data_IF_013530402824
#
_entry.id   IF_013530402824
#
_cell.length_a   1.000
_cell.length_b   1.000
_cell.length_c   1.000
_cell.angle_alpha   90.00
_cell.angle_beta   90.00
_cell.angle_gamma   90.00
#
_symmetry.space_group_name_H-M   'P 1'
#
loop_
_entity.id
_entity.type
_entity.pdbx_description
1 polymer ?
#
# COMPACT_ATOMS: atom_id res chain seq x y z
N UNK A 1 7.22 -17.96 33.14
CA UNK A 1 8.10 -18.46 31.79
C UNK A 1 6.83 -18.70 30.98
N UNK A 2 5.39 -19.42 31.22
CA UNK A 2 4.11 -19.29 30.71
C UNK A 2 3.49 -17.83 30.07
N UNK A 3 3.78 -17.16 30.78
CA UNK A 3 3.26 -16.07 30.18
C UNK A 3 4.42 -15.32 29.10
N UNK A 4 5.59 -15.45 29.17
CA UNK A 4 6.56 -14.27 28.26
C UNK A 4 6.71 -15.53 27.04
N UNK A 5 6.13 -16.74 27.09
CA UNK A 5 6.25 -17.39 26.04
C UNK A 5 4.69 -17.02 25.14
N UNK A 6 3.72 -17.07 25.59
CA UNK A 6 2.68 -16.19 25.14
C UNK A 6 2.61 -14.97 24.43
N UNK A 7 3.44 -14.10 25.15
CA UNK A 7 3.53 -12.70 24.49
C UNK A 7 4.52 -12.78 23.48
N UNK A 8 5.50 -13.54 23.77
CA UNK A 8 6.53 -13.66 22.60
C UNK A 8 6.06 -14.33 21.58
N UNK A 9 5.16 -15.41 21.34
CA UNK A 9 4.74 -15.64 20.59
C UNK A 9 3.16 -15.15 19.95
N UNK A 10 2.43 -13.95 20.31
CA UNK A 10 1.56 -12.90 19.90
C UNK A 10 2.72 -11.97 19.60
N UNK A 11 3.31 -11.42 19.88
CA UNK A 11 4.11 -10.40 19.71
C UNK A 11 4.91 -10.95 18.15
N UNK A 12 5.48 -11.57 17.63
CA UNK A 12 6.09 -12.50 16.52
C UNK A 12 4.98 -12.53 15.89
N UNK A 13 3.47 -13.01 16.27
CA UNK A 13 2.27 -12.77 15.08
C UNK A 13 2.11 -11.80 14.41
N UNK A 14 1.65 -10.95 15.60
CA UNK A 14 1.43 -9.42 15.16
C UNK A 14 2.36 -8.49 14.65
N UNK A 15 3.42 -8.69 14.92
CA UNK A 15 4.67 -8.11 14.41
C UNK A 15 4.60 -8.61 12.96
N UNK A 16 5.07 -9.76 12.40
CA UNK A 16 5.05 -9.87 10.96
C UNK A 16 3.53 -10.28 10.22
N UNK A 17 2.67 -10.39 10.45
CA UNK A 17 1.48 -9.89 10.01
C UNK A 17 1.37 -8.55 9.58
N UNK A 18 1.32 -7.72 10.35
CA UNK A 18 1.42 -6.28 10.32
C UNK A 18 2.66 -5.52 9.72
N UNK A 19 3.47 -5.59 9.37
CA UNK A 19 4.83 -5.68 8.52
C UNK A 19 4.64 -5.80 6.79
N UNK A 20 3.87 -7.15 6.84
CA UNK A 20 3.11 -7.55 5.71
C UNK A 20 2.28 -6.61 5.19
N UNK A 21 1.49 -6.35 6.17
CA UNK A 21 0.06 -5.29 5.75
C UNK A 21 0.47 -4.29 5.74
N UNK A 22 1.56 -3.78 6.54
CA UNK A 22 1.98 -2.33 6.42
C UNK A 22 2.44 -2.19 4.55
N UNK A 23 3.17 -3.02 4.05
CA UNK A 23 3.94 -3.04 2.84
C UNK A 23 3.09 -2.95 2.02
N UNK A 24 2.08 -3.34 1.88
CA UNK A 24 0.54 -4.09 1.12
C UNK A 24 0.04 -3.12 0.85
N UNK A 25 -0.30 -2.10 1.73
CA UNK A 25 -1.15 -1.36 2.16
C UNK A 25 -0.74 0.08 1.78
N UNK A 26 0.76 0.43 1.86
CA UNK A 26 1.55 1.44 1.20
C UNK A 26 1.40 1.27 -0.21
N UNK A 27 1.92 0.16 -0.75
CA UNK A 27 1.97 -0.18 -1.97
C UNK A 27 0.66 0.30 -2.73
N UNK A 28 -0.39 -0.51 -2.37
CA UNK A 28 -1.67 0.03 -2.87
C UNK A 28 -2.11 1.36 -2.91
N UNK A 29 -2.16 1.97 -1.73
CA UNK A 29 -2.01 3.57 -1.77
C UNK A 29 -1.30 4.16 -2.61
N UNK A 30 0.17 4.01 -2.59
CA UNK A 30 1.29 4.51 -3.52
C UNK A 30 0.90 4.09 -4.93
N UNK A 31 0.17 3.05 -5.35
CA UNK A 31 -0.34 2.89 -6.70
C UNK A 31 -1.45 3.79 -7.35
N UNK A 32 -2.57 3.54 -6.52
CA UNK A 32 -3.56 4.54 -6.48
C UNK A 32 -2.92 6.09 -6.88
N UNK A 33 -2.21 6.73 -5.71
CA UNK A 33 -1.47 8.03 -5.95
C UNK A 33 -0.65 8.35 -7.38
N UNK A 34 -0.32 7.69 -7.51
CA UNK A 34 0.49 7.21 -8.81
C UNK A 34 -0.64 7.15 -10.28
N UNK A 35 -0.89 6.50 -10.31
CA UNK A 35 -1.99 6.14 -11.24
C UNK A 35 -3.16 8.04 -11.55
N UNK A 36 -3.14 8.37 -10.43
CA UNK A 36 -3.69 10.08 -10.84
C UNK A 36 -2.32 10.95 -11.38
N UNK A 37 -1.62 10.82 -10.72
CA UNK A 37 -0.26 11.52 -11.26
C UNK A 37 0.23 11.31 -12.71
N UNK A 38 0.15 10.06 -13.09
CA UNK A 38 0.82 9.21 -14.06
C UNK A 38 -0.61 9.61 -15.16
N UNK A 39 -1.68 9.57 -14.94
CA UNK A 39 -2.93 9.82 -15.45
C UNK A 39 -2.89 11.64 -15.92
N UNK A 40 -2.15 12.64 -15.12
CA UNK A 40 -2.26 13.82 -15.59
C UNK A 40 -0.87 14.39 -15.98
N UNK A 41 0.05 13.58 -16.17
CA UNK A 41 1.08 12.94 -17.16
C UNK A 41 1.45 12.46 -18.37
N UNK A 42 0.25 11.54 -18.87
CA UNK A 42 0.27 11.04 -20.09
C UNK A 42 1.15 9.56 -20.22
N UNK A 43 1.25 8.89 -19.17
CA UNK A 43 2.01 7.68 -18.36
C UNK A 43 1.07 6.24 -19.47
N UNK A 44 1.54 5.22 -19.53
CA UNK A 44 1.43 3.65 -20.30
C UNK A 44 0.15 3.43 -19.54
N UNK A 45 -0.24 3.83 -18.53
CA UNK A 45 -1.77 3.53 -17.54
C UNK A 45 -2.56 4.59 -18.11
N UNK A 46 -2.25 5.67 -18.09
CA UNK A 46 -2.93 7.04 -18.90
C UNK A 46 -3.39 6.90 -20.57
N UNK A 47 -4.79 6.33 -20.56
CA UNK A 47 -5.53 6.61 -22.24
C UNK A 47 -4.90 7.83 -22.14
N UNK A 48 -4.35 8.69 -23.30
CA UNK A 48 -4.49 10.35 -23.77
C UNK A 48 -6.16 10.02 -24.51
N UNK A 49 -7.06 10.43 -23.47
CA UNK A 49 -8.01 10.67 -23.71
C UNK A 49 -8.71 12.67 -24.43
N UNK A 50 -8.72 12.49 -25.64
CA UNK A 50 -9.62 13.20 -25.93
C UNK A 50 -10.58 14.03 -25.19
N UNK A 51 -10.43 15.19 -24.61
CA UNK A 51 -11.72 14.99 -23.38
C UNK A 51 -12.59 15.33 -24.27
N UNK A 52 -12.95 15.81 -25.76
CA UNK A 52 -14.10 15.23 -26.06
C UNK A 52 -14.88 13.99 -26.15
N UNK A 53 -13.93 12.57 -25.72
CA UNK A 53 -14.30 11.07 -26.21
C UNK A 53 -14.48 10.77 -24.65
N UNK A 54 -14.02 11.58 -23.45
CA UNK A 54 -14.22 10.79 -22.09
C UNK A 54 -15.84 11.84 -21.97
N UNK A 55 -17.25 10.60 -22.32
CA UNK A 55 -18.39 10.44 -21.47
C UNK A 55 -17.57 9.84 -20.70
N UNK A 56 -17.73 10.52 -19.26
CA UNK A 56 -17.93 9.73 -17.79
C UNK A 56 -19.65 9.45 -18.09
N UNK A 57 -19.43 7.98 -18.84
CA UNK A 57 -20.55 7.39 -18.19
C UNK A 57 -21.16 6.75 -17.52
N UNK A 58 -21.50 7.71 -16.18
CA UNK A 58 -22.71 7.78 -14.83
C UNK A 58 -23.69 7.10 -15.43
N UNK A 59 -23.59 5.58 -15.11
CA UNK A 59 -24.97 4.55 -14.85
C UNK A 59 -26.30 5.65 -14.27
N UNK A 60 -27.11 5.34 -14.70
CA UNK A 60 -28.78 6.03 -13.94
C UNK A 60 -28.84 5.39 -12.87
N UNK A 61 -28.38 6.37 -11.31
CA UNK A 61 -28.85 5.86 -10.06
C UNK A 61 -29.29 6.69 -9.26
N UNK A 62 -28.92 7.18 -7.85
CA UNK A 62 -29.53 7.68 -6.92
C UNK A 62 -27.80 8.47 -6.79
N UNK A 63 -28.13 10.05 -6.93
CA UNK A 63 -26.45 10.10 -6.74
C UNK A 63 -26.03 10.26 -5.06
N UNK A 64 -24.90 9.73 -5.29
CA UNK A 64 -24.34 9.61 -3.82
C UNK A 64 -24.43 11.06 -2.42
N UNK A 65 -25.23 10.59 -1.29
CA UNK A 65 -25.05 11.54 -0.49
C UNK A 65 -23.96 12.79 -0.28
N UNK A 66 -22.90 12.48 -0.17
CA UNK A 66 -21.67 13.05 -0.38
C UNK A 66 -22.04 14.39 -1.21
N UNK A 67 -22.09 13.67 -2.70
CA UNK A 67 -21.96 14.37 -3.71
C UNK A 67 -23.13 15.87 -3.76
N UNK A 68 -24.06 15.15 -3.30
CA UNK A 68 -25.43 16.24 -3.05
C UNK A 68 -25.58 16.93 -1.85
N UNK A 69 -24.66 16.75 -1.06
CA UNK A 69 -24.69 17.89 0.21
C UNK A 69 -23.31 19.01 -0.20
N UNK A 70 -22.06 18.72 -1.19
CA UNK A 70 -21.45 18.94 -1.62
C UNK A 70 -20.26 19.21 0.02
N UNK A 71 -19.38 20.65 -0.17
CA UNK A 71 -18.50 21.02 0.61
C UNK A 71 -17.35 20.14 1.14
N UNK A 72 -17.31 19.88 2.43
CA UNK A 72 -16.47 19.08 2.97
C UNK A 72 -16.68 17.15 3.34
N UNK A 73 -18.24 17.33 3.00
CA UNK A 73 -18.18 15.81 2.70
C UNK A 73 -17.99 15.46 1.03
N UNK A 74 -18.57 15.91 0.20
CA UNK A 74 -17.53 15.84 -1.23
C UNK A 74 -16.34 15.71 -1.06
N UNK A 75 -15.07 16.71 -0.47
CA UNK A 75 -13.97 16.32 -0.56
C UNK A 75 -13.39 15.21 0.10
N UNK A 76 -13.58 14.84 1.27
CA UNK A 76 -13.62 13.05 1.83
C UNK A 76 -14.08 12.23 1.03
N UNK A 77 -15.05 12.45 0.24
CA UNK A 77 -15.63 11.51 -0.53
C UNK A 77 -14.51 11.29 -1.81
N UNK A 78 -14.06 12.15 -2.66
CA UNK A 78 -13.25 12.68 -3.76
C UNK A 78 -11.82 11.71 -3.24
N UNK A 79 -11.81 11.99 -2.10
CA UNK A 79 -10.10 11.60 -1.79
C UNK A 79 -10.48 9.79 -0.56
N UNK A 80 -11.37 9.39 -0.47
CA UNK A 80 -11.72 8.26 0.14
C UNK A 80 -10.90 7.56 -0.03
N UNK A 81 -10.76 7.08 -0.97
CA UNK A 81 -10.16 5.61 -1.71
C UNK A 81 -8.74 5.76 -0.86
N UNK A 82 -7.93 7.27 -1.22
CA UNK A 82 -6.46 6.98 -0.41
C UNK A 82 -6.40 7.71 0.67
N UNK A 83 -7.39 8.09 1.39
CA UNK A 83 -7.60 8.42 3.07
C UNK A 83 -7.85 6.81 3.74
N UNK A 84 -8.71 5.55 2.91
CA UNK A 84 -8.27 4.29 3.20
C UNK A 84 -7.39 3.39 3.19
N UNK A 85 -6.36 3.64 2.12
CA UNK A 85 -5.22 2.70 2.25
C UNK A 85 -4.20 3.55 2.83
N UNK A 86 -4.50 4.84 3.54
CA UNK A 86 -3.55 5.81 4.48
C UNK A 86 -4.10 5.34 5.90
N UNK A 87 -5.21 5.49 5.84
CA UNK A 87 -5.56 4.79 7.49
C UNK A 87 -5.08 3.07 7.57
N UNK A 88 -5.95 2.34 6.89
CA UNK A 88 -5.42 1.11 6.60
C UNK A 88 -3.49 0.82 6.90
N UNK A 89 -2.72 1.27 6.41
CA UNK A 89 -1.21 1.48 6.78
C UNK A 89 -0.64 2.17 7.98
N UNK A 90 -1.38 3.00 8.31
CA UNK A 90 -0.90 3.90 9.83
C UNK A 90 -1.23 2.99 11.12
N UNK A 91 -2.45 2.15 10.54
CA UNK A 91 -2.78 1.43 11.73
C UNK A 91 -1.86 -0.15 11.63
N UNK A 92 -1.46 -0.80 10.46
CA UNK A 92 -0.59 -1.82 10.62
C UNK A 92 0.88 -1.71 10.80
N UNK A 93 1.39 -0.45 10.28
CA UNK A 93 2.33 0.71 10.92
C UNK A 93 2.20 0.53 12.26
N UNK A 94 1.53 1.36 13.37
CA UNK A 94 1.62 0.86 14.44
C UNK A 94 1.29 -0.18 15.15
N UNK A 95 0.61 -1.21 14.59
CA UNK A 95 0.62 -2.77 15.08
C UNK A 95 1.95 -3.14 14.78
N UNK A 96 2.12 -3.13 13.58
CA UNK A 96 3.60 -4.01 13.48
C UNK A 96 4.72 -3.04 14.66
N UNK A 97 4.86 -2.12 14.53
CA UNK A 97 5.83 -1.42 15.72
C UNK A 97 5.55 -1.61 16.92
N UNK A 98 4.26 -1.99 17.58
CA UNK A 98 3.67 -2.03 18.92
C UNK A 98 4.21 -4.19 19.11
N UNK A 99 3.91 -5.02 17.94
CA UNK A 99 4.32 -6.15 17.77
C UNK A 99 5.90 -6.25 17.79
N UNK A 100 7.20 -5.33 17.30
CA UNK A 100 8.16 -5.82 17.06
C UNK A 100 8.54 -5.51 18.26
N UNK A 101 8.52 -4.34 18.71
CA UNK A 101 9.04 -3.82 20.03
C UNK A 101 8.71 -4.68 21.47
N UNK A 102 7.40 -5.31 21.45
CA UNK A 102 7.22 -6.22 22.95
C UNK A 102 8.27 -7.41 22.26
N UNK A 103 8.31 -7.92 20.92
CA UNK A 103 9.37 -9.00 20.91
C UNK A 103 10.82 -8.66 21.19
N UNK A 104 11.07 -7.49 20.93
CA UNK A 104 12.35 -7.13 21.24
C UNK A 104 12.60 -6.69 23.12
N UNK A 105 11.44 -6.48 23.68
CA UNK A 105 11.67 -5.93 25.17
C UNK A 105 11.43 -7.34 25.79
N UNK A 106 10.59 -8.21 25.45
CA UNK A 106 10.56 -9.76 25.64
C UNK A 106 12.31 -10.07 26.06
N UNK A 107 12.94 -10.42 24.43
CA UNK A 107 14.30 -11.08 23.93
C UNK A 107 15.57 -9.95 24.89
N UNK A 108 15.04 -8.86 25.64
CA UNK A 108 16.15 -8.37 26.54
C UNK A 108 15.85 -8.94 27.66
N UNK A 109 15.34 -9.31 27.91
CA UNK A 109 14.68 -9.60 29.70
C UNK A 109 14.99 -11.06 29.57
N UNK A 110 14.97 -11.57 28.87
CA UNK A 110 15.97 -12.90 28.79
C UNK A 110 17.19 -12.89 28.14
N UNK A 111 17.71 -12.09 28.38
CA UNK A 111 19.35 -11.51 28.14
C UNK A 111 19.46 -10.87 29.39
N UNK A 112 18.63 -10.48 30.18
CA UNK A 112 19.30 -9.74 31.71
C UNK A 112 19.25 -8.66 31.21
N UNK A 113 18.61 -7.72 30.16
CA UNK A 113 18.73 -6.31 29.96
C UNK A 113 17.66 -5.50 29.99
N UNK A 114 17.64 -4.07 30.13
CA UNK A 114 16.40 -3.32 30.64
C UNK A 114 15.82 -3.49 29.31
N UNK A 115 14.10 -3.24 29.21
CA UNK A 115 13.19 -3.35 28.44
C UNK A 115 13.38 -1.82 27.21
N UNK A 116 13.10 -2.28 26.34
CA UNK A 116 13.65 -1.17 25.39
C UNK A 116 12.70 0.32 25.27
N UNK A 117 12.42 1.20 25.37
CA UNK A 117 11.84 2.17 25.14
C UNK A 117 11.33 2.48 23.88
N UNK A 118 9.98 2.19 23.93
CA UNK A 118 9.45 2.88 22.11
C UNK A 118 9.97 3.52 21.38
N UNK A 119 10.09 4.27 21.59
CA UNK A 119 11.09 5.83 20.68
C UNK A 119 12.06 5.04 20.42
N UNK A 120 13.01 4.32 21.26
CA UNK A 120 14.10 4.12 20.71
C UNK A 120 14.02 2.90 19.91
N UNK A 121 13.10 2.12 19.81
CA UNK A 121 12.67 0.93 19.04
C UNK A 121 12.45 1.86 17.72
N UNK A 122 11.69 2.38 17.91
CA UNK A 122 11.20 2.82 16.52
C UNK A 122 12.02 3.88 15.49
N UNK A 123 13.13 4.30 16.38
CA UNK A 123 14.43 5.06 15.77
C UNK A 123 15.71 4.12 15.44
N UNK A 124 14.96 2.88 15.68
CA UNK A 124 16.18 1.73 15.58
C UNK A 124 16.75 1.03 14.35
N UNK A 125 17.65 0.94 13.54
CA UNK A 125 17.78 0.10 12.45
C UNK A 125 17.02 -0.84 12.33
N UNK A 126 17.02 -1.76 13.49
CA UNK A 126 16.40 -3.36 13.32
C UNK A 126 15.08 -3.24 12.88
N UNK A 127 14.05 -1.86 13.54
CA UNK A 127 12.56 -2.10 12.78
C UNK A 127 12.48 -1.24 11.12
N UNK A 128 13.30 -0.33 10.99
CA UNK A 128 13.37 0.37 10.09
C UNK A 128 13.76 -1.05 8.97
N UNK A 129 14.85 -1.74 9.43
CA UNK A 129 15.18 -3.66 8.39
C UNK A 129 13.63 -3.95 8.11
N UNK A 130 12.68 -4.40 9.35
CA UNK A 130 11.81 -5.53 9.13
C UNK A 130 11.00 -4.56 8.17
N UNK A 131 11.21 -3.74 8.62
CA UNK A 131 9.51 -2.49 7.46
C UNK A 131 10.22 -2.62 6.16
N UNK A 132 12.12 -2.09 5.92
CA UNK A 132 12.38 -1.88 4.26
C UNK A 132 12.45 -2.91 3.85
N UNK A 133 12.83 -4.20 4.28
CA UNK A 133 12.83 -5.47 3.79
C UNK A 133 11.47 -6.01 2.91
N UNK A 134 10.20 -5.75 3.48
CA UNK A 134 9.05 -6.09 3.04
C UNK A 134 8.41 -4.91 1.97
N UNK A 135 9.09 -3.89 2.04
CA UNK A 135 9.06 -3.09 1.12
C UNK A 135 9.76 -2.84 -0.61
N UNK A 136 10.79 -3.51 0.02
CA UNK A 136 11.44 -4.07 -1.04
C UNK A 136 11.00 -4.71 -2.15
N UNK A 137 10.84 -6.05 -1.34
CA UNK A 137 10.16 -6.81 -2.33
C UNK A 137 9.22 -6.37 -2.91
N UNK A 138 7.94 -5.73 -2.36
CA UNK A 138 6.82 -5.39 -2.76
C UNK A 138 7.01 -4.17 -3.71
N UNK A 139 7.65 -3.10 -3.95
CA UNK A 139 8.14 -2.62 -4.81
C UNK A 139 9.06 -2.89 -6.04
N UNK A 140 9.48 -3.57 -5.44
CA UNK A 140 10.42 -4.54 -6.74
C UNK A 140 9.71 -5.70 -7.71
N UNK A 141 8.06 -6.26 -6.70
CA UNK A 141 7.39 -6.76 -7.70
C UNK A 141 6.96 -6.10 -8.64
N UNK A 142 6.01 -4.98 -8.23
CA UNK A 142 5.30 -3.47 -8.91
C UNK A 142 5.85 -3.19 -10.00
N UNK A 143 7.39 -2.75 -9.82
CA UNK A 143 8.04 -2.14 -10.28
C UNK A 143 8.61 -3.03 -11.95
N UNK A 144 8.98 -4.59 -11.55
CA UNK A 144 8.91 -5.77 -12.61
C UNK A 144 7.51 -5.52 -13.06
N UNK A 145 6.43 -5.78 -12.59
CA UNK A 145 5.34 -5.86 -13.39
C UNK A 145 4.86 -4.71 -14.11
N UNK A 146 5.15 -3.39 -13.98
CA UNK A 146 5.20 -2.13 -14.60
C UNK A 146 6.11 -2.37 -16.19
N UNK A 147 7.38 -2.70 -15.64
CA UNK A 147 8.65 -2.90 -16.31
C UNK A 147 8.60 -4.02 -18.03
N UNK A 148 7.68 -5.34 -16.82
CA UNK A 148 7.95 -6.61 -17.93
C UNK A 148 6.72 -6.28 -18.79
N UNK A 149 5.70 -5.68 -18.61
CA UNK A 149 4.49 -5.61 -19.51
C UNK A 149 4.49 -4.40 -20.04
N UNK A 150 5.87 -4.00 -20.59
CA UNK A 150 6.03 -2.55 -22.10
C UNK A 150 6.63 -3.70 -22.84
N UNK A 151 7.30 -5.45 -22.65
CA UNK A 151 7.94 -5.95 -23.44
C UNK A 151 7.21 -7.54 -23.46
N UNK A 152 6.21 -7.73 -22.70
CA UNK A 152 5.88 -9.18 -22.31
C UNK A 152 4.42 -8.94 -22.72
N UNK A 153 3.45 -10.10 -23.22
CA UNK A 153 2.02 -10.24 -23.44
C UNK A 153 1.68 -11.23 -22.75
N UNK A 154 0.42 -11.26 -21.75
CA UNK A 154 -0.23 -12.12 -21.38
C UNK A 154 -1.78 -12.17 -21.93
N UNK A 155 -1.80 -13.12 -22.61
CA UNK A 155 -3.64 -12.94 -23.32
C UNK A 155 -4.65 -12.82 -21.83
N UNK A 156 -5.43 -11.91 -22.30
CA UNK A 156 -6.74 -12.33 -21.38
C UNK A 156 -6.15 -11.13 -20.26
N UNK A 157 -4.97 -11.04 -20.28
CA UNK A 157 -4.88 -10.30 -18.16
C UNK A 157 -5.26 -8.61 -18.38
N UNK A 158 -5.81 -8.14 -17.31
CA UNK A 158 -6.21 -6.91 -17.94
C UNK A 158 -4.86 -5.86 -17.53
N UNK A 159 -3.85 -6.17 -16.55
CA UNK A 159 -2.53 -6.13 -16.54
C UNK A 159 -1.51 -5.29 -17.97
N UNK A 160 -2.22 -6.32 -18.88
CA UNK A 160 -1.21 -6.47 -20.57
C UNK A 160 -1.87 -6.32 -21.08
N UNK A 161 -1.01 -5.24 -22.69
CA UNK A 161 -1.21 -4.68 -23.39
C UNK A 161 -2.04 -5.83 -24.52
N UNK A 162 -2.89 -6.00 -25.27
CA UNK A 162 -2.96 -6.69 -26.20
C UNK A 162 -1.82 -7.22 -26.87
N UNK A 163 -2.22 -8.65 -27.27
CA UNK A 163 -0.42 -9.25 -28.21
C UNK A 163 0.01 -8.65 -29.07
N UNK A 164 -1.18 -7.82 -30.08
CA UNK A 164 -0.64 -7.25 -31.37
C UNK A 164 -0.49 -5.62 -30.80
N UNK A 165 -0.56 -5.07 -30.24
CA UNK A 165 -0.40 -3.55 -29.82
C UNK A 165 1.66 -3.77 -29.73
N UNK A 166 1.84 -2.83 -30.36
CA UNK A 166 2.89 -2.49 -30.31
C UNK A 166 3.50 -2.21 -29.18
N UNK A 167 4.84 -2.33 -28.70
CA UNK A 167 5.53 -1.50 -27.81
C UNK A 167 5.48 -0.33 -27.44
N UNK A 168 5.40 0.59 -28.33
CA UNK A 168 5.52 2.26 -28.03
C UNK A 168 4.03 2.45 -27.89
N UNK A 169 2.71 1.83 -27.98
CA UNK A 169 1.52 1.90 -27.63
C UNK A 169 1.39 2.06 -25.95
N UNK A 170 0.98 3.44 -25.62
CA UNK A 170 0.39 3.52 -24.14
C UNK A 170 -1.23 3.26 -24.33
N UNK A 171 -1.59 3.61 -22.95
CA UNK A 171 -2.74 3.13 -22.41
C UNK A 171 -4.00 2.29 -23.46
N UNK A 172 -4.99 2.12 -22.68
CA UNK A 172 -5.70 1.09 -23.33
C UNK A 172 -7.35 1.35 -22.46
#
# INVERSE_FOLDING_TARGET
MALTQRENASGHFVSATFENWESEFLQMGMYVLLSVSLRQKGSAESRPLDPSQEEDRVEYGPTPWPVRIGGVWLKLYEHSLAIAFGVLFLLSFALHLDGSWRLESVQRQLDGKPPVELWDHLASAQFWFESFQNWKSEFLAVAALVLLTIFLRQKDSPQSKPVEAPHSQTGT
#
